data_IF_492979073628
#
_entry.id   IF_492979073628
#
_cell.length_a   1.000
_cell.length_b   1.000
_cell.length_c   1.000
_cell.angle_alpha   90.00
_cell.angle_beta   90.00
_cell.angle_gamma   90.00
#
_symmetry.space_group_name_H-M   'P 1'
#
loop_
_entity.id
_entity.type
_entity.pdbx_description
1 polymer ?
#
# COMPACT_ATOMS: atom_id res chain seq x y z
N UNK A 1 15.71 -9.42 1.88
CA UNK A 1 15.64 -8.52 2.62
C UNK A 1 14.38 -8.04 2.78
N UNK A 2 12.99 -7.87 3.28
CA UNK A 2 11.48 -6.87 3.24
C UNK A 2 11.60 -6.34 4.33
N UNK A 3 11.07 -5.25 4.07
CA UNK A 3 10.71 -4.15 5.03
C UNK A 3 9.35 -4.17 5.99
N UNK A 4 9.62 -3.68 6.84
CA UNK A 4 7.96 -4.31 7.61
C UNK A 4 6.83 -3.27 7.20
N UNK A 5 7.13 -2.59 6.06
CA UNK A 5 6.39 -1.76 5.54
C UNK A 5 5.98 -2.14 4.07
N UNK A 6 6.59 -3.09 3.54
CA UNK A 6 6.58 -3.19 2.00
C UNK A 6 5.25 -4.55 2.24
N UNK A 7 3.57 -4.01 1.56
CA UNK A 7 2.63 -4.62 1.61
C UNK A 7 2.72 -5.41 0.39
N UNK A 8 3.62 -5.07 -0.67
CA UNK A 8 3.33 -5.38 -2.18
C UNK A 8 2.66 -5.24 -3.12
N UNK A 9 2.05 -5.76 -4.12
CA UNK A 9 1.20 -5.25 -4.89
C UNK A 9 0.11 -5.20 -5.03
N UNK A 10 -1.43 -4.49 -5.58
CA UNK A 10 -2.39 -4.54 -5.68
C UNK A 10 -3.04 -4.33 -6.64
N UNK A 11 -3.89 -4.72 -7.45
CA UNK A 11 -4.49 -4.42 -8.97
C UNK A 11 -6.15 -3.26 -8.53
N UNK A 12 -5.83 -2.44 -9.64
CA UNK A 12 -7.38 -1.49 -9.88
C UNK A 12 -8.01 -2.83 -10.64
N UNK A 13 -9.34 -2.17 -10.73
CA UNK A 13 -10.15 -2.47 -12.06
C UNK A 13 -10.15 -1.71 -13.01
N UNK A 14 -11.29 -1.95 -14.44
CA UNK A 14 -11.28 -0.81 -15.26
C UNK A 14 -11.47 0.22 -15.27
N UNK A 15 -12.04 0.85 -14.32
CA UNK A 15 -12.22 2.29 -13.25
C UNK A 15 -11.06 3.22 -12.88
N UNK A 16 -9.77 2.02 -12.50
CA UNK A 16 -8.96 3.05 -11.68
C UNK A 16 -9.02 2.73 -10.06
N UNK A 17 -10.11 1.74 -9.69
CA UNK A 17 -10.54 1.34 -7.92
C UNK A 17 -9.77 0.26 -7.74
N UNK A 18 -8.95 0.92 -6.69
CA UNK A 18 -8.50 -0.48 -5.75
C UNK A 18 -9.30 0.01 -4.43
N UNK A 19 -9.28 -2.09 -4.18
CA UNK A 19 -10.19 -1.87 -3.58
C UNK A 19 -9.33 -3.44 -2.48
N UNK A 20 -9.12 -2.67 -1.55
CA UNK A 20 -7.91 -3.65 0.20
C UNK A 20 -8.66 -3.96 0.95
N UNK A 21 -8.62 -5.11 1.55
CA UNK A 21 -8.27 -5.32 2.73
C UNK A 21 -7.26 -5.91 3.22
N UNK A 22 -6.51 -5.60 4.12
CA UNK A 22 -5.41 -5.68 4.50
C UNK A 22 -5.07 -6.06 6.09
N UNK A 23 -4.55 -7.01 6.55
CA UNK A 23 -4.45 -7.41 7.88
C UNK A 23 -3.03 -7.66 8.42
N UNK A 24 -2.22 -6.32 8.99
CA UNK A 24 -0.63 -6.25 9.34
C UNK A 24 -0.67 -6.29 10.75
N UNK A 25 0.08 -7.35 11.06
CA UNK A 25 0.77 -6.94 12.49
C UNK A 25 2.32 -6.28 12.34
N UNK A 26 2.22 -5.73 13.45
CA UNK A 26 3.68 -5.09 13.21
C UNK A 26 4.88 -6.30 14.07
N UNK A 27 5.89 -6.30 13.94
CA UNK A 27 7.15 -7.34 14.35
C UNK A 27 7.11 -7.14 16.07
N UNK A 28 6.95 -8.07 16.70
CA UNK A 28 7.30 -8.23 18.17
C UNK A 28 8.27 -7.52 18.62
N UNK A 29 9.16 -7.68 17.92
CA UNK A 29 10.42 -6.32 18.68
C UNK A 29 10.80 -5.15 18.05
N UNK A 30 9.32 -4.60 17.04
CA UNK A 30 9.40 -3.26 16.47
C UNK A 30 9.17 -2.30 17.60
N UNK A 31 10.05 -1.29 17.86
CA UNK A 31 10.56 -0.74 19.35
C UNK A 31 9.48 0.66 19.01
N UNK A 32 8.68 0.70 17.44
CA UNK A 32 7.76 2.22 17.19
C UNK A 32 6.32 1.70 17.66
N UNK A 33 6.15 0.53 18.08
CA UNK A 33 4.59 0.12 18.73
C UNK A 33 3.58 -0.09 17.54
N UNK A 34 4.36 -0.25 16.32
CA UNK A 34 3.33 -0.55 15.49
C UNK A 34 3.06 0.66 14.41
N UNK A 35 2.22 0.56 13.21
CA UNK A 35 1.92 1.60 12.22
C UNK A 35 1.00 3.15 12.34
N UNK A 36 0.89 2.84 13.48
CA UNK A 36 -0.14 4.53 13.79
C UNK A 36 0.52 5.60 13.83
N UNK A 37 0.31 6.85 13.04
CA UNK A 37 0.95 7.50 12.79
C UNK A 37 2.02 7.77 11.75
N UNK A 38 2.44 6.86 11.50
CA UNK A 38 2.86 6.34 9.97
C UNK A 38 2.60 6.62 8.80
N UNK A 39 2.68 6.38 7.14
CA UNK A 39 1.79 6.85 5.77
C UNK A 39 1.81 5.72 5.26
N UNK A 40 0.59 5.07 4.97
CA UNK A 40 0.49 4.12 3.99
C UNK A 40 0.59 4.87 2.64
N UNK A 41 1.21 4.64 1.77
CA UNK A 41 2.00 4.87 0.30
C UNK A 41 1.26 4.00 -0.39
N UNK A 42 0.78 5.13 -2.04
CA UNK A 42 0.39 3.76 -2.81
C UNK A 42 1.55 4.56 -3.79
N UNK A 43 2.32 3.80 -4.58
CA UNK A 43 3.19 4.20 -5.67
C UNK A 43 3.02 3.77 -7.51
N UNK A 44 3.25 4.54 -8.05
CA UNK A 44 2.57 4.48 -9.62
C UNK A 44 3.32 3.24 -10.75
N UNK A 45 3.54 2.49 -9.93
CA UNK A 45 4.57 1.52 -10.64
C UNK A 45 4.82 -0.05 -9.59
N UNK A 46 4.74 -1.44 -10.37
CA UNK A 46 4.89 -2.48 -9.75
C UNK A 46 6.06 -2.48 -9.01
N UNK A 47 6.09 -2.99 -7.43
CA UNK A 47 7.26 -3.24 -6.84
C UNK A 47 7.54 -4.66 -7.42
N UNK A 48 8.88 -5.12 -7.58
CA UNK A 48 9.76 -6.08 -8.52
C UNK A 48 10.08 -7.16 -6.96
N UNK A 49 9.62 -6.44 -5.83
CA UNK A 49 9.85 -7.83 -4.73
C UNK A 49 11.13 -7.83 -4.12
N UNK A 50 12.15 -7.17 -4.80
CA UNK A 50 13.65 -7.32 -4.47
C UNK A 50 14.35 -7.68 -5.12
N UNK A 51 13.34 -8.09 -6.60
CA UNK A 51 13.90 -9.63 -7.88
C UNK A 51 14.41 -8.70 -9.06
N UNK A 52 14.01 -7.18 -8.96
CA UNK A 52 14.63 -6.93 -10.56
C UNK A 52 15.70 -6.88 -10.70
N UNK A 53 16.64 -6.76 -9.44
CA UNK A 53 18.26 -7.17 -9.59
C UNK A 53 19.41 -5.92 -10.18
N UNK A 54 18.74 -4.75 -9.48
CA UNK A 54 19.01 -3.48 -9.89
C UNK A 54 19.38 -2.95 -8.15
N UNK A 55 19.68 -1.98 -8.00
CA UNK A 55 20.02 -1.26 -6.37
C UNK A 55 18.61 -0.86 -6.00
N UNK A 56 17.67 -0.26 -6.58
CA UNK A 56 16.00 -0.03 -6.17
C UNK A 56 15.30 -0.54 -5.89
N UNK A 57 15.62 -2.32 -6.59
CA UNK A 57 14.76 -3.23 -5.90
C UNK A 57 14.85 -3.23 -4.42
N UNK A 58 16.21 -3.06 -3.75
CA UNK A 58 16.45 -3.72 -2.60
C UNK A 58 15.43 -1.88 -1.25
N UNK A 59 15.40 -1.30 -1.91
CA UNK A 59 15.19 0.10 -1.15
C UNK A 59 14.12 0.68 -1.81
N UNK A 60 13.32 0.62 -2.80
CA UNK A 60 11.64 0.44 -3.04
C UNK A 60 11.06 -0.33 -3.90
N UNK A 61 11.75 -1.20 -3.96
CA UNK A 61 10.64 -2.49 -5.23
C UNK A 61 11.39 -1.96 -6.57
N UNK A 62 11.55 -0.72 -7.05
CA UNK A 62 11.95 -0.11 -8.19
C UNK A 62 10.31 0.14 -8.45
N UNK A 63 9.36 0.36 -7.63
CA UNK A 63 7.98 1.04 -7.89
C UNK A 63 7.39 2.33 -8.61
N UNK A 64 8.69 2.86 -8.66
CA UNK A 64 8.16 4.49 -9.10
C UNK A 64 7.94 5.50 -8.38
N UNK A 65 7.22 6.91 -8.71
CA UNK A 65 6.45 7.67 -7.72
C UNK A 65 5.80 7.53 -6.87
N UNK A 66 5.27 8.22 -6.14
CA UNK A 66 4.09 8.25 -4.82
C UNK A 66 2.56 8.97 -5.71
N UNK A 67 1.87 8.26 -5.79
CA UNK A 67 0.65 8.38 -6.69
C UNK A 67 -0.46 9.23 -5.19
N UNK A 68 0.00 8.85 -4.43
CA UNK A 68 -0.69 8.97 -2.85
C UNK A 68 -0.35 8.28 -1.64
N UNK A 69 -0.45 9.26 -0.69
CA UNK A 69 -0.42 8.98 0.65
C UNK A 69 -0.92 9.32 1.78
N UNK A 70 -1.46 8.54 2.82
CA UNK A 70 -2.17 9.12 4.08
C UNK A 70 -1.79 8.59 5.49
N UNK A 71 -1.90 9.56 6.64
CA UNK A 71 -1.55 9.69 7.86
C UNK A 71 -2.72 7.58 8.57
N UNK A 72 -1.94 7.10 8.97
CA UNK A 72 -2.62 5.67 9.51
C UNK A 72 -2.92 6.29 11.29
N UNK A 73 -4.18 6.24 10.70
CA UNK A 73 -5.13 6.77 12.45
C UNK A 73 -5.52 5.79 12.64
N UNK A 74 -5.94 5.66 14.34
CA UNK A 74 -6.79 5.07 14.78
C UNK A 74 -8.75 5.68 14.37
N UNK A 75 -9.58 4.09 14.03
CA UNK A 75 -11.06 4.55 13.86
C UNK A 75 -10.96 4.83 15.10
N UNK A 76 -12.19 5.85 15.20
CA UNK A 76 -13.30 5.55 16.42
C UNK A 76 -13.81 4.87 15.98
N UNK A 77 -13.99 3.84 17.12
CA UNK A 77 -15.54 2.91 16.74
C UNK A 77 -16.61 3.76 17.99
N UNK A 78 -17.40 4.41 17.19
CA UNK A 78 -18.45 4.48 16.73
C UNK A 78 -19.76 3.34 16.76
N UNK A 79 -20.73 2.45 17.77
CA UNK A 79 -21.39 1.49 17.11
C UNK A 79 -22.35 1.55 15.88
N UNK A 80 -21.44 1.67 14.97
CA UNK A 80 -22.35 1.28 13.80
C UNK A 80 -21.44 0.44 13.06
N UNK A 81 -22.08 -0.66 12.85
CA UNK A 81 -21.09 -2.03 11.97
C UNK A 81 -21.42 -1.23 10.46
N UNK A 82 -20.04 -1.28 10.46
CA UNK A 82 -19.52 -0.49 8.60
C UNK A 82 -18.67 -2.11 7.98
N UNK A 83 -18.40 -2.48 6.97
CA UNK A 83 -17.44 -3.14 6.64
C UNK A 83 -16.53 -2.21 5.90
N UNK A 84 -15.30 -2.49 6.79
CA UNK A 84 -14.57 -1.49 6.19
C UNK A 84 -13.29 -1.72 4.98
N UNK A 85 -14.33 -1.92 3.90
CA UNK A 85 -13.58 -1.59 2.52
C UNK A 85 -12.94 -0.38 2.30
N UNK A 86 -12.04 0.09 2.72
CA UNK A 86 -11.10 1.24 2.08
C UNK A 86 -11.31 1.24 0.77
N UNK A 87 -11.77 1.96 -0.12
CA UNK A 87 -11.82 1.91 -1.82
C UNK A 87 -10.89 3.40 -2.21
N UNK A 88 -9.92 3.45 -2.42
CA UNK A 88 -9.38 4.17 -2.97
C UNK A 88 -9.04 4.48 -4.71
N UNK A 89 -9.51 5.94 -5.08
CA UNK A 89 -9.65 6.11 -6.84
C UNK A 89 -8.77 6.93 -6.59
N UNK A 90 -7.80 6.86 -7.53
CA UNK A 90 -6.83 7.15 -8.10
C UNK A 90 -6.60 7.63 -9.72
N UNK A 91 -6.04 8.98 -10.01
CA UNK A 91 -5.73 9.04 -11.23
C UNK A 91 -5.38 8.36 -12.41
N UNK A 92 -4.58 7.00 -11.36
CA UNK A 92 -4.19 6.31 -12.27
C UNK A 92 -5.19 5.62 -13.46
N UNK A 93 -6.33 5.79 -13.27
CA UNK A 93 -7.27 5.57 -14.29
C UNK A 93 -7.34 6.34 -15.56
N UNK A 94 -6.38 5.29 -16.77
CA UNK A 94 -5.99 5.65 -17.84
C UNK A 94 -3.99 4.95 -18.40
N UNK A 95 -3.96 4.78 -17.38
CA UNK A 95 -2.89 3.79 -17.55
C UNK A 95 -3.72 2.42 -17.59
N UNK A 96 -2.95 1.50 -18.35
CA UNK A 96 -3.35 0.78 -18.65
C UNK A 96 -4.65 -0.54 -17.47
N UNK A 97 -5.33 -0.97 -17.41
CA UNK A 97 -6.47 -1.88 -16.92
C UNK A 97 -5.93 -2.80 -16.15
N UNK A 98 -4.91 -2.98 -15.58
CA UNK A 98 -3.78 -3.70 -15.01
C UNK A 98 -2.64 -3.83 -14.14
N UNK A 99 -2.59 -2.30 -14.18
CA UNK A 99 -1.95 -1.29 -12.92
C UNK A 99 -1.42 -2.29 -11.64
N UNK A 100 -0.57 -3.12 -11.41
CA UNK A 100 -0.22 -2.97 -9.98
C UNK A 100 0.10 -2.17 -9.37
N UNK A 101 -0.55 -1.52 -8.62
CA UNK A 101 0.30 -0.51 -7.33
C UNK A 101 0.74 -1.29 -6.42
N UNK A 102 1.44 -0.36 -5.69
CA UNK A 102 2.48 -0.47 -4.58
C UNK A 102 1.91 -0.44 -3.26
N UNK A 103 1.72 -1.07 -1.47
CA UNK A 103 1.54 -0.62 -0.73
C UNK A 103 2.40 -0.20 0.07
#
# INVERSE_FOLDING_TARGET
MRHDGDLGNVKTDAQGVMNVDLIILPDEDDPTRGYIGLALVINDGEDDLGLGGNERSRIDGNSGGNLACSVIGRRQSLWIHQNPTQQITTQAAGKSSSDLLTL
#
